data_IF_493610915981
#
_entry.id   IF_493610915981
#
_cell.length_a   1.000
_cell.length_b   1.000
_cell.length_c   1.000
_cell.angle_alpha   90.00
_cell.angle_beta   90.00
_cell.angle_gamma   90.00
#
_symmetry.space_group_name_H-M   'P 1'
#
loop_
_entity.id
_entity.type
_entity.pdbx_description
1 polymer ?
#
# COMPACT_ATOMS: atom_id res chain seq x y z
N UNK A 1 4.89 -14.19 -6.98
CA UNK A 1 3.91 -14.10 -6.33
C UNK A 1 3.92 -12.23 -6.50
N UNK A 2 2.73 -11.64 -6.76
CA UNK A 2 2.90 -9.86 -7.31
C UNK A 2 2.69 -9.23 -5.83
N UNK A 3 3.53 -8.13 -5.94
CA UNK A 3 3.36 -7.16 -5.08
C UNK A 3 2.92 -5.68 -5.66
N UNK A 4 2.10 -5.26 -4.90
CA UNK A 4 1.41 -4.00 -5.49
C UNK A 4 1.78 -2.75 -4.51
N UNK A 5 2.46 -1.68 -4.48
CA UNK A 5 2.81 -0.72 -3.40
C UNK A 5 2.10 0.51 -4.00
N UNK A 6 1.01 0.57 -3.18
CA UNK A 6 0.41 2.17 -3.33
C UNK A 6 1.22 3.26 -2.63
N UNK A 7 1.76 4.21 -2.99
CA UNK A 7 2.61 5.47 -2.04
C UNK A 7 2.32 6.88 -3.21
N UNK A 8 2.66 7.53 -2.18
CA UNK A 8 2.75 9.03 -2.67
C UNK A 8 4.18 9.10 -3.33
N UNK A 9 5.47 8.65 -3.13
CA UNK A 9 6.52 8.36 -3.21
C UNK A 9 6.76 7.71 -3.92
N UNK A 10 6.40 6.66 -5.19
CA UNK A 10 7.16 5.70 -6.14
C UNK A 10 8.25 5.37 -6.37
N UNK A 11 8.97 7.10 -7.22
CA UNK A 11 9.92 7.13 -7.48
C UNK A 11 11.54 6.66 -5.81
N UNK A 12 10.86 6.83 -5.12
CA UNK A 12 11.68 6.69 -3.57
C UNK A 12 11.90 5.43 -3.25
N UNK A 13 11.05 4.72 -3.64
CA UNK A 13 11.37 3.00 -3.77
C UNK A 13 12.11 2.24 -4.88
N UNK A 14 11.32 3.08 -6.14
CA UNK A 14 12.33 2.37 -7.41
C UNK A 14 13.55 2.01 -7.10
N UNK A 15 14.53 2.64 -6.56
CA UNK A 15 16.19 1.85 -6.37
C UNK A 15 15.89 1.03 -5.67
N UNK A 16 15.15 0.62 -4.11
CA UNK A 16 15.28 -0.46 -3.87
C UNK A 16 14.91 -1.89 -4.63
N UNK A 17 14.22 -1.65 -5.39
CA UNK A 17 13.80 -2.96 -6.34
C UNK A 17 14.87 -3.21 -7.88
N UNK A 18 15.52 -2.23 -7.49
CA UNK A 18 16.26 -2.83 -8.81
C UNK A 18 17.60 -2.67 -8.97
N UNK A 19 17.68 -3.21 -7.54
CA UNK A 19 19.54 -3.95 -7.62
C UNK A 19 19.12 -5.33 -6.19
N UNK A 20 20.13 -6.02 -6.34
CA UNK A 20 20.53 -7.09 -5.33
C UNK A 20 19.60 -8.26 -5.62
N UNK A 21 19.46 -9.17 -4.33
CA UNK A 21 18.42 -10.11 -4.48
C UNK A 21 16.73 -9.73 -5.00
N UNK A 22 16.11 -8.89 -5.15
CA UNK A 22 15.28 -8.27 -5.13
C UNK A 22 15.27 -8.31 -6.94
N UNK A 23 16.16 -7.30 -7.00
CA UNK A 23 16.18 -7.54 -9.20
C UNK A 23 16.12 -9.14 -9.40
N UNK A 24 16.95 -10.07 -8.63
CA UNK A 24 17.56 -11.37 -9.16
C UNK A 24 16.01 -12.16 -8.93
N UNK A 25 15.26 -11.72 -8.14
CA UNK A 25 14.15 -12.73 -8.17
C UNK A 25 13.15 -11.87 -8.97
N UNK A 26 12.89 -11.02 -9.98
CA UNK A 26 11.80 -10.37 -10.79
C UNK A 26 12.40 -10.83 -12.02
N UNK A 27 13.83 -11.21 -12.31
CA UNK A 27 14.56 -11.18 -13.60
C UNK A 27 14.31 -12.93 -13.99
N UNK A 28 14.30 -13.79 -12.77
CA UNK A 28 13.70 -14.70 -12.55
C UNK A 28 12.03 -15.31 -12.48
N UNK A 29 11.37 -13.93 -12.69
CA UNK A 29 9.94 -14.30 -12.48
C UNK A 29 9.20 -15.33 -11.50
N UNK A 30 9.82 -14.49 -10.23
CA UNK A 30 9.95 -15.49 -9.16
C UNK A 30 9.03 -14.74 -7.86
N UNK A 31 8.77 -13.19 -8.38
CA UNK A 31 8.11 -11.77 -7.84
C UNK A 31 7.77 -10.58 -8.97
N UNK A 32 7.28 -10.36 -8.96
CA UNK A 32 6.57 -8.88 -8.74
C UNK A 32 6.35 -7.79 -9.17
N UNK A 33 6.86 -6.56 -8.58
CA UNK A 33 6.69 -5.38 -7.91
C UNK A 33 6.25 -4.04 -8.59
N UNK A 34 5.02 -4.06 -8.28
CA UNK A 34 4.38 -2.10 -9.00
C UNK A 34 4.27 -1.61 -8.16
N UNK A 35 4.95 -0.63 -8.73
CA UNK A 35 4.82 1.03 -8.01
C UNK A 35 3.30 1.74 -8.46
N UNK A 36 2.42 2.25 -7.54
CA UNK A 36 1.42 3.21 -8.02
C UNK A 36 1.80 4.36 -7.12
N UNK A 37 1.58 5.33 -8.10
CA UNK A 37 1.43 6.78 -7.33
C UNK A 37 -0.17 6.75 -6.83
N UNK A 38 -0.22 7.04 -5.95
CA UNK A 38 -1.68 7.12 -4.94
C UNK A 38 -1.69 8.41 -5.75
N UNK A 39 -1.43 9.78 -5.97
CA UNK A 39 -1.86 10.70 -6.39
C UNK A 39 -2.56 10.28 -7.86
N UNK A 40 -1.87 9.45 -8.39
CA UNK A 40 -2.90 9.67 -9.81
C UNK A 40 -4.39 8.50 -9.52
N UNK A 41 -4.44 8.43 -8.46
CA UNK A 41 -5.89 7.92 -7.71
C UNK A 41 -7.03 8.87 -7.91
N UNK A 42 -6.42 10.75 -7.65
CA UNK A 42 -7.36 11.54 -6.79
C UNK A 42 -7.93 11.57 -8.02
N UNK A 43 -9.63 11.97 -7.46
CA UNK A 43 -10.76 12.10 -8.19
C UNK A 43 -10.59 13.54 -8.72
N UNK A 44 -10.03 14.80 -8.39
CA UNK A 44 -9.80 16.07 -8.65
C UNK A 44 -8.76 16.03 -10.02
N UNK A 45 -8.24 15.23 -10.70
CA UNK A 45 -6.79 15.31 -11.13
C UNK A 45 -5.43 15.16 -9.70
N UNK A 46 -4.47 15.21 -10.39
CA UNK A 46 -3.30 14.70 -9.65
C UNK A 46 -2.90 16.36 -8.30
N UNK A 47 -3.33 15.59 -7.34
CA UNK A 47 -2.85 16.58 -6.47
C UNK A 47 -3.44 16.54 -4.77
N UNK A 48 -4.77 16.03 -4.80
CA UNK A 48 -5.40 16.27 -3.75
C UNK A 48 -5.81 14.64 -3.30
N UNK A 49 -5.19 14.28 -2.29
CA UNK A 49 -5.08 12.94 -1.40
C UNK A 49 -5.00 13.10 0.13
N UNK A 50 -5.23 14.20 0.40
CA UNK A 50 -5.79 14.56 1.95
C UNK A 50 -6.50 15.94 2.40
N UNK A 51 -7.22 15.59 3.92
CA UNK A 51 -7.83 16.55 3.75
C UNK A 51 -7.46 16.73 5.58
N UNK A 52 -8.43 17.80 5.87
CA UNK A 52 -8.56 18.11 7.27
C UNK A 52 -8.90 16.98 7.97
N UNK A 53 -9.04 16.38 9.12
CA UNK A 53 -9.57 15.81 9.78
C UNK A 53 -10.69 16.04 10.29
N UNK A 54 -12.01 15.45 10.49
CA UNK A 54 -13.14 15.65 10.74
C UNK A 54 -12.88 15.75 12.42
N UNK A 55 -13.21 16.39 12.96
CA UNK A 55 -13.80 17.13 14.23
C UNK A 55 -12.47 17.97 15.14
N UNK A 56 -11.91 18.42 13.48
CA UNK A 56 -10.58 19.14 13.72
C UNK A 56 -9.19 18.87 14.48
N UNK A 57 -8.19 19.71 14.61
CA UNK A 57 -6.65 19.22 14.78
C UNK A 57 -6.07 19.14 14.63
N UNK A 58 -4.28 18.99 14.49
CA UNK A 58 -3.32 19.51 13.68
C UNK A 58 -3.17 18.72 12.65
N UNK A 59 -2.22 18.90 11.49
CA UNK A 59 -2.55 17.89 10.71
C UNK A 59 -3.53 17.89 9.48
N UNK A 60 -3.25 16.79 8.78
CA UNK A 60 -3.96 16.22 7.48
C UNK A 60 -4.45 14.87 7.80
N UNK A 61 -5.16 14.57 7.05
CA UNK A 61 -5.80 12.79 7.19
C UNK A 61 -5.61 12.76 5.66
N UNK A 62 -5.10 11.19 5.18
CA UNK A 62 -5.14 10.98 3.55
C UNK A 62 -6.63 10.92 3.77
N UNK A 63 -7.11 11.08 1.73
CA UNK A 63 -8.41 10.95 1.50
C UNK A 63 -8.32 9.47 1.19
N UNK A 64 -9.73 8.80 1.44
CA UNK A 64 -10.31 7.45 1.14
C UNK A 64 -9.89 7.09 -0.36
N UNK A 65 -10.81 8.01 -1.44
CA UNK A 65 -11.19 8.00 -2.59
C UNK A 65 -10.09 7.93 -3.15
N UNK A 66 -8.62 8.02 -3.40
CA UNK A 66 -7.76 7.39 -3.68
C UNK A 66 -7.25 6.20 -3.63
N UNK A 67 -7.39 5.77 -2.30
CA UNK A 67 -6.74 4.58 -1.85
C UNK A 67 -8.11 3.43 -2.28
N UNK A 68 -9.17 3.55 -2.25
CA UNK A 68 -10.18 2.64 -2.98
C UNK A 68 -10.30 2.92 -4.61
N UNK A 69 -9.92 3.87 -5.53
CA UNK A 69 -10.00 3.77 -6.65
C UNK A 69 -7.80 2.84 -7.22
N UNK A 70 -6.84 2.86 -5.90
CA UNK A 70 -6.26 2.14 -6.76
C UNK A 70 -6.36 0.69 -6.49
N UNK A 71 -7.16 0.63 -5.16
CA UNK A 71 -7.38 -1.04 -4.83
C UNK A 71 -8.41 -1.45 -6.02
N UNK A 72 -9.31 -0.66 -6.65
CA UNK A 72 -10.07 -1.24 -7.82
C UNK A 72 -9.52 -1.32 -9.20
N UNK A 73 -8.50 -0.72 -9.33
CA UNK A 73 -7.54 -0.85 -10.78
C UNK A 73 -6.67 -1.45 -10.45
N UNK A 74 -6.17 -1.96 -9.35
CA UNK A 74 -5.47 -3.28 -9.07
C UNK A 74 -5.65 -4.61 -9.31
N UNK A 75 -7.03 -4.29 -8.35
CA UNK A 75 -8.20 -5.79 -8.41
C UNK A 75 -8.74 -6.41 -9.85
N UNK A 76 -9.03 -5.01 -10.97
CA UNK A 76 -8.87 -5.51 -12.44
C UNK A 76 -7.59 -5.77 -13.40
N UNK A 77 -7.04 -5.92 -12.84
CA UNK A 77 -5.36 -5.70 -13.52
C UNK A 77 -4.99 -7.36 -13.09
N UNK A 78 -5.29 -7.49 -11.99
CA UNK A 78 -5.08 -9.13 -11.25
C UNK A 78 -6.22 -10.37 -11.80
N UNK A 79 -7.24 -9.28 -11.70
CA UNK A 79 -8.61 -10.30 -12.20
C UNK A 79 -8.89 -11.01 -10.92
N UNK A 80 -8.33 -10.67 -9.52
CA UNK A 80 -8.98 -11.29 -8.49
C UNK A 80 -8.77 -9.88 -7.32
N UNK A 81 -9.97 -9.79 -6.07
CA UNK A 81 -9.01 -8.92 -5.04
C UNK A 81 -7.75 -9.44 -4.58
N UNK A 82 -6.95 -8.74 -4.76
CA UNK A 82 -5.39 -9.25 -3.89
C UNK A 82 -5.54 -8.35 -2.01
N UNK A 83 -4.64 -9.92 -1.41
CA UNK A 83 -4.65 -9.48 -0.16
C UNK A 83 -3.55 -7.75 0.60
N UNK A 84 -5.02 -6.90 1.17
CA UNK A 84 -4.86 -5.95 0.86
C UNK A 84 -4.38 -5.68 2.36
N UNK A 85 -3.01 -4.76 2.71
CA UNK A 85 -2.18 -4.65 4.01
C UNK A 85 -2.39 -3.28 4.22
N UNK A 86 -2.60 -2.52 5.00
CA UNK A 86 -2.26 -0.98 5.40
C UNK A 86 -1.05 -1.18 6.37
N UNK A 87 0.09 -0.62 6.20
CA UNK A 87 1.07 -0.35 7.40
C UNK A 87 1.13 0.82 7.67
N UNK A 88 1.08 0.74 8.85
CA UNK A 88 0.76 1.48 10.20
C UNK A 88 1.26 1.38 11.98
N UNK A 89 1.27 1.93 12.51
CA UNK A 89 2.33 1.70 13.53
C UNK A 89 0.78 0.92 14.41
N UNK A 90 -0.13 1.16 14.34
CA UNK A 90 -1.48 0.57 15.16
C UNK A 90 -1.56 -0.91 15.10
N UNK A 91 -1.14 -1.20 13.63
CA UNK A 91 -1.31 -2.95 13.26
C UNK A 91 -0.20 -4.13 14.05
N UNK A 92 -0.75 -5.35 13.69
CA UNK A 92 0.17 -6.24 14.21
C UNK A 92 1.34 -6.28 14.20
N UNK A 93 2.25 -6.92 15.05
CA UNK A 93 3.72 -6.97 14.96
C UNK A 93 3.98 -7.66 13.75
N UNK A 94 4.98 -7.45 12.78
CA UNK A 94 5.47 -7.99 11.37
C UNK A 94 6.70 -8.79 12.57
N UNK A 95 6.32 -10.03 12.05
CA UNK A 95 7.24 -11.27 12.63
C UNK A 95 7.54 -12.23 11.26
N UNK A 96 8.64 -13.16 11.37
CA UNK A 96 8.83 -14.30 10.79
C UNK A 96 7.99 -15.38 10.98
N UNK A 97 7.30 -15.32 11.15
CA UNK A 97 5.90 -16.08 11.34
C UNK A 97 5.05 -15.51 9.97
N UNK A 98 4.23 -14.23 10.42
CA UNK A 98 3.73 -13.43 9.53
C UNK A 98 4.11 -13.38 7.94
N UNK A 99 6.03 -13.32 7.97
CA UNK A 99 5.89 -13.37 6.60
C UNK A 99 5.96 -14.42 5.90
N UNK A 100 5.62 -15.61 6.82
CA UNK A 100 5.81 -16.81 5.64
C UNK A 100 4.51 -16.99 5.63
N UNK A 101 3.19 -16.74 6.28
CA UNK A 101 1.97 -16.25 5.62
C UNK A 101 1.70 -15.80 4.50
N UNK A 102 1.89 -14.54 4.73
CA UNK A 102 1.77 -13.47 3.47
C UNK A 102 2.61 -14.13 2.71
N UNK A 103 4.08 -14.97 2.47
CA UNK A 103 4.22 -15.24 0.98
C UNK A 103 3.70 -16.39 0.03
N UNK A 104 2.58 -16.78 1.31
CA UNK A 104 1.47 -17.77 0.44
C UNK A 104 0.29 -17.23 -0.17
N UNK A 105 0.47 -15.98 -0.08
CA UNK A 105 -0.74 -15.24 -0.83
C UNK A 105 0.26 -15.26 -2.20
N UNK A 106 -1.22 -14.83 -3.65
CA UNK A 106 -0.93 -14.84 -4.44
C UNK A 106 -0.30 -13.36 -4.99
N UNK A 107 -1.05 -12.62 -4.54
CA UNK A 107 -1.15 -11.07 -4.70
C UNK A 107 -1.06 -10.21 -3.35
N UNK A 108 -0.74 -9.47 -3.14
CA UNK A 108 -0.34 -8.67 -2.27
C UNK A 108 -0.45 -7.17 -2.46
N UNK A 109 -1.18 -6.26 -1.54
CA UNK A 109 -0.86 -4.66 -2.01
C UNK A 109 -0.71 -4.15 -0.56
N UNK A 110 0.25 -3.64 -0.84
CA UNK A 110 0.60 -2.31 0.76
C UNK A 110 0.73 -1.18 0.47
N UNK A 111 -0.69 -0.72 1.28
CA UNK A 111 -1.06 0.88 1.66
C UNK A 111 -0.21 1.69 2.35
N UNK A 112 0.94 3.02 1.75
CA UNK A 112 1.48 3.37 2.38
C UNK A 112 0.58 4.83 2.90
N UNK A 113 0.75 4.75 4.17
CA UNK A 113 0.09 5.79 4.68
C UNK A 113 1.00 7.39 5.13
N UNK A 114 0.63 8.14 5.06
CA UNK A 114 1.22 9.69 5.50
C UNK A 114 0.59 10.19 5.92
N UNK A 115 1.40 11.59 6.88
CA UNK A 115 0.37 13.02 7.11
C UNK A 115 0.18 12.20 8.95
N UNK A 116 -0.73 12.67 9.17
CA UNK A 116 -1.75 11.57 10.55
C UNK A 116 -2.31 10.53 10.57
N UNK A 117 -2.09 9.81 9.04
CA UNK A 117 -2.24 8.29 8.56
C UNK A 117 -3.55 8.45 7.84
N UNK A 118 -3.68 7.39 7.28
CA UNK A 118 -5.73 7.30 6.65
C UNK A 118 -6.54 7.50 6.86
N UNK A 119 -7.84 8.00 6.48
CA UNK A 119 -9.20 7.72 6.94
C UNK A 119 -9.45 6.12 7.35
N UNK A 120 -10.17 6.37 8.55
CA UNK A 120 -10.12 4.26 9.23
C UNK A 120 -11.62 3.71 8.19
N UNK A 121 -11.97 4.14 6.97
CA UNK A 121 -12.81 3.66 5.85
C UNK A 121 -11.93 2.65 5.27
N UNK A 122 -10.66 2.57 4.96
CA UNK A 122 -9.58 2.52 4.53
C UNK A 122 -8.85 0.96 5.36
N UNK A 123 -8.19 1.79 6.96
CA UNK A 123 -7.94 0.47 7.44
C UNK A 123 -9.04 -0.37 7.45
N UNK A 124 -10.30 -0.16 7.67
CA UNK A 124 -11.49 -1.61 7.60
C UNK A 124 -11.93 -2.08 6.29
N UNK A 125 -11.05 -1.59 5.36
CA UNK A 125 -11.38 -2.27 3.85
C UNK A 125 -10.13 -3.36 3.74
N UNK A 126 -9.30 -2.86 4.88
CA UNK A 126 -8.15 -3.89 4.42
C UNK A 126 -8.13 -5.40 5.24
N UNK A 127 -7.77 -6.31 4.81
CA UNK A 127 -7.48 -7.34 5.32
C UNK A 127 -6.16 -7.39 6.73
N UNK A 128 -5.44 -6.83 6.56
CA UNK A 128 -4.54 -6.96 7.11
C UNK A 128 -3.97 -5.30 7.80
N UNK A 129 -3.72 -4.71 9.29
CA UNK A 129 -2.70 -3.73 9.57
C UNK A 129 -1.72 -3.92 10.28
N UNK A 130 -1.09 -3.75 9.92
CA UNK A 130 0.49 -4.20 9.77
C UNK A 130 1.64 -3.00 10.44
N UNK A 131 2.67 -3.30 11.26
CA UNK A 131 3.21 -2.12 12.04
C UNK A 131 4.98 -3.36 11.92
N UNK A 132 5.91 -2.37 11.49
CA UNK A 132 7.06 -3.41 11.48
C UNK A 132 8.11 -3.26 12.59
N UNK A 133 7.02 -2.50 13.82
CA UNK A 133 7.77 -2.14 15.45
C UNK A 133 7.42 -1.41 16.05
N UNK A 134 7.18 -0.87 17.44
CA UNK A 134 7.33 -0.37 18.44
C UNK A 134 8.11 1.51 18.29
#
# INVERSE_FOLDING_TARGET
MRFDIVTLYPEMLRPLFSQGVLLGAQEKGLIQIHLHDLAAFSPHGRAVVDDRPFGGGAGMVMRPEPFFRAMDAITKEVGKRPYVILLSAQGVLFTQQLAKELARKEAVVLLCGRYEGVDERVARASDLELSIGD
#
